data_IF_406582403257
#
_entry.id   IF_406582403257
#
_cell.length_a   1.000
_cell.length_b   1.000
_cell.length_c   1.000
_cell.angle_alpha   90.00
_cell.angle_beta   90.00
_cell.angle_gamma   90.00
#
_symmetry.space_group_name_H-M   'P 1'
#
loop_
_entity.id
_entity.type
_entity.pdbx_description
1 polymer ?
#
# COMPACT_ATOMS: atom_id res chain seq x y z
N UNK A 1 -7.62 -22.37 31.48
CA UNK A 1 -7.32 -21.47 30.33
C UNK A 1 -8.04 -21.35 29.62
N UNK A 2 -7.85 -20.06 29.40
CA UNK A 2 -9.24 -19.09 28.61
C UNK A 2 -8.48 -18.96 27.02
N UNK A 3 -8.87 -19.63 26.32
CA UNK A 3 -8.81 -19.85 24.39
C UNK A 3 -9.39 -18.62 23.83
N UNK A 4 -8.91 -17.77 24.00
CA UNK A 4 -9.07 -16.51 23.28
C UNK A 4 -9.62 -16.43 21.38
N UNK A 5 -10.78 -16.95 21.16
CA UNK A 5 -11.12 -17.18 19.83
C UNK A 5 -10.61 -16.11 18.89
N UNK A 6 -9.31 -16.26 18.51
CA UNK A 6 -8.91 -15.24 17.46
C UNK A 6 -9.50 -15.02 16.26
N UNK A 7 -10.80 -15.94 16.05
CA UNK A 7 -11.29 -15.74 14.70
C UNK A 7 -12.39 -14.64 14.72
N UNK A 8 -12.98 -13.67 15.81
CA UNK A 8 -14.20 -13.18 16.11
C UNK A 8 -13.21 -11.70 16.06
N UNK A 9 -12.15 -11.53 16.37
CA UNK A 9 -11.42 -9.92 16.75
C UNK A 9 -11.26 -9.24 15.40
N UNK A 10 -10.97 -10.48 14.58
CA UNK A 10 -10.93 -9.36 12.93
C UNK A 10 -11.93 -8.95 11.98
N UNK A 11 -13.33 -8.81 12.41
CA UNK A 11 -14.57 -7.99 11.78
C UNK A 11 -14.32 -6.53 11.69
N UNK A 12 -13.27 -6.17 13.32
CA UNK A 12 -14.56 -4.92 13.40
C UNK A 12 -13.46 -4.15 13.86
N UNK A 13 -11.78 -4.21 13.70
CA UNK A 13 -10.59 -3.35 14.02
C UNK A 13 -10.20 -2.96 12.62
N UNK A 14 -10.22 -2.71 11.57
CA UNK A 14 -9.08 -2.62 10.51
C UNK A 14 -8.54 -1.21 10.66
N UNK A 15 -7.27 -1.30 11.21
CA UNK A 15 -6.78 -0.44 10.83
C UNK A 15 -6.79 0.75 9.70
N UNK A 16 -7.65 2.18 10.10
CA UNK A 16 -7.96 3.15 8.97
C UNK A 16 -6.29 3.72 8.50
N UNK A 17 -6.22 3.72 7.03
CA UNK A 17 -4.68 3.81 6.59
C UNK A 17 -4.85 5.34 5.49
N UNK A 18 -5.86 5.51 5.53
CA UNK A 18 -6.13 6.84 4.74
C UNK A 18 -5.31 7.99 4.91
N UNK A 19 -4.76 7.94 6.06
CA UNK A 19 -3.91 8.82 6.09
C UNK A 19 -2.43 8.34 6.12
N UNK A 20 -2.32 7.35 5.33
CA UNK A 20 -0.85 6.81 5.15
C UNK A 20 -0.18 7.16 3.81
N UNK A 21 0.09 8.71 3.79
CA UNK A 21 0.22 9.25 2.67
C UNK A 21 1.63 10.20 3.59
N UNK A 22 2.19 11.41 2.64
CA UNK A 22 3.24 12.05 2.77
C UNK A 22 2.08 13.61 2.92
N UNK A 23 1.92 14.48 3.59
CA UNK A 23 1.22 15.53 3.62
C UNK A 23 1.22 16.16 2.61
N UNK A 24 2.47 16.38 1.21
CA UNK A 24 2.34 16.82 -0.08
C UNK A 24 1.70 16.33 -0.79
N UNK A 25 1.20 15.45 -1.15
CA UNK A 25 0.02 14.68 -1.39
C UNK A 25 -0.74 15.12 -1.58
N UNK A 26 -1.62 15.85 0.14
CA UNK A 26 -3.14 16.40 0.46
C UNK A 26 -2.82 17.55 -0.46
N UNK A 27 -1.70 18.56 -0.04
CA UNK A 27 -1.48 19.56 -0.31
C UNK A 27 -1.63 19.67 -1.76
N UNK A 28 -1.05 19.05 -2.49
CA UNK A 28 -1.02 18.83 -4.15
C UNK A 28 -2.49 18.39 -4.67
N UNK A 29 -3.26 17.99 -3.63
CA UNK A 29 -5.05 17.09 -4.30
C UNK A 29 -5.78 18.04 -3.59
N UNK A 30 -5.00 19.26 -2.90
CA UNK A 30 -5.74 20.61 -2.28
C UNK A 30 -5.85 21.61 -3.76
N UNK A 31 -4.70 21.53 -4.53
CA UNK A 31 -4.07 22.60 -5.49
C UNK A 31 -4.70 22.10 -6.92
N UNK A 32 -5.05 20.34 -7.18
CA UNK A 32 -6.01 19.94 -8.01
C UNK A 32 -7.23 20.74 -7.98
N UNK A 33 -7.77 20.46 -6.90
CA UNK A 33 -9.14 20.75 -6.47
C UNK A 33 -9.20 22.50 -6.69
N UNK A 34 -9.00 23.32 -6.22
CA UNK A 34 -8.55 24.38 -6.41
C UNK A 34 -8.57 25.00 -8.02
N UNK A 35 -8.04 24.11 -8.60
CA UNK A 35 -8.52 24.06 -9.91
C UNK A 35 -8.74 23.68 -10.74
N UNK A 36 -9.55 22.89 -10.32
CA UNK A 36 -11.12 21.98 -11.09
C UNK A 36 -10.03 20.91 -12.46
N UNK A 37 -8.77 20.21 -11.68
CA UNK A 37 -8.26 19.49 -12.70
C UNK A 37 -7.91 17.73 -12.00
N UNK A 38 -8.95 17.53 -10.43
CA UNK A 38 -8.59 16.66 -9.82
C UNK A 38 -9.46 15.43 -10.39
N UNK A 39 -10.33 15.92 -11.39
CA UNK A 39 -11.13 14.76 -11.70
C UNK A 39 -10.47 14.13 -13.28
N UNK A 40 -9.41 14.92 -13.78
CA UNK A 40 -8.69 14.71 -14.81
C UNK A 40 -8.36 13.07 -14.46
N UNK A 41 -8.52 12.28 -15.52
CA UNK A 41 -8.00 10.80 -15.63
C UNK A 41 -6.74 10.63 -16.16
N UNK A 42 -5.98 9.92 -15.03
CA UNK A 42 -4.48 9.84 -15.36
C UNK A 42 -4.38 8.42 -15.15
N UNK A 43 -2.67 8.24 -15.84
CA UNK A 43 -2.88 6.57 -15.75
C UNK A 43 -1.01 6.65 -15.20
N UNK A 44 -0.79 5.98 -13.87
CA UNK A 44 0.46 5.70 -13.65
C UNK A 44 0.73 4.53 -12.99
N UNK A 45 2.05 4.19 -13.32
CA UNK A 45 2.90 3.12 -13.46
C UNK A 45 3.99 3.05 -12.26
N UNK A 46 3.20 1.60 -11.51
CA UNK A 46 4.70 1.17 -10.54
C UNK A 46 5.64 0.12 -11.08
N UNK A 47 7.28 0.19 -10.99
CA UNK A 47 7.81 -0.42 -11.52
C UNK A 47 9.02 0.16 -10.49
N UNK A 48 9.74 -1.02 -10.17
CA UNK A 48 11.24 -1.06 -9.34
C UNK A 48 12.49 -0.26 -10.44
N UNK A 49 12.91 0.51 -10.35
CA UNK A 49 14.20 1.04 -10.25
C UNK A 49 15.91 0.32 -10.61
N UNK A 50 15.98 -0.62 -9.18
CA UNK A 50 17.21 -1.49 -9.58
C UNK A 50 16.24 -2.30 -8.90
N UNK A 51 16.70 -3.70 -8.59
CA UNK A 51 16.62 -4.94 -8.02
C UNK A 51 17.01 -4.83 -6.79
N UNK A 52 16.47 -5.94 -5.35
CA UNK A 52 17.16 -5.46 -4.21
C UNK A 52 17.91 -6.29 -4.08
N UNK A 53 19.22 -5.82 -3.28
CA UNK A 53 20.59 -6.75 -2.99
C UNK A 53 21.39 -7.10 -4.30
N UNK A 54 21.26 -6.17 -5.19
CA UNK A 54 21.86 -6.25 -6.36
C UNK A 54 21.67 -8.24 -7.09
N UNK A 55 20.62 -8.35 -7.09
CA UNK A 55 19.69 -9.23 -7.82
C UNK A 55 19.55 -8.91 -8.86
N UNK A 56 18.99 -10.50 -9.68
CA UNK A 56 18.39 -10.39 -11.43
C UNK A 56 17.51 -10.16 -10.97
N UNK A 57 16.53 -9.75 -10.31
CA UNK A 57 14.82 -10.28 -10.22
C UNK A 57 14.53 -9.41 -8.82
N UNK A 58 13.00 -9.20 -9.29
CA UNK A 58 12.41 -8.94 -8.13
C UNK A 58 10.94 -9.44 -8.35
N UNK A 59 10.57 -10.69 -6.52
CA UNK A 59 9.65 -11.15 -6.92
C UNK A 59 8.28 -10.07 -6.49
N UNK A 60 7.31 -10.04 -7.31
CA UNK A 60 6.25 -9.06 -6.69
C UNK A 60 5.43 -10.30 -5.59
N UNK A 61 4.69 -9.35 -4.75
CA UNK A 61 4.22 -9.35 -3.77
C UNK A 61 3.57 -8.42 -2.63
N UNK A 62 2.16 -8.52 -1.83
CA UNK A 62 2.06 -7.17 -1.16
C UNK A 62 0.35 -6.61 -1.94
N UNK A 63 0.19 -7.51 -3.27
CA UNK A 63 -1.35 -6.80 -4.08
C UNK A 63 -2.50 -7.00 -3.26
N UNK A 64 -2.46 -8.60 -2.50
CA UNK A 64 -3.60 -9.07 -1.84
C UNK A 64 -3.82 -7.46 -0.95
N UNK A 65 -2.93 -7.07 -0.27
CA UNK A 65 -3.25 -6.04 1.00
C UNK A 65 -3.29 -4.75 0.47
N UNK A 66 -2.62 -4.50 -0.74
CA UNK A 66 -2.99 -3.12 -1.47
C UNK A 66 -4.41 -2.99 -1.83
N UNK A 67 -4.60 -4.39 -2.35
CA UNK A 67 -6.55 -4.24 -2.60
C UNK A 67 -7.40 -4.43 -1.53
N UNK A 68 -7.06 -4.77 -0.20
CA UNK A 68 -7.64 -4.81 0.78
C UNK A 68 -7.72 -2.81 1.54
N UNK A 69 -6.40 -2.55 1.47
CA UNK A 69 -6.39 -0.79 1.75
C UNK A 69 -7.57 -0.20 0.65
N UNK A 70 -7.71 -0.36 -0.96
CA UNK A 70 -8.18 0.73 -1.76
C UNK A 70 -9.83 0.12 -1.28
N UNK A 71 -9.98 -0.85 -0.94
CA UNK A 71 -11.78 -1.32 -0.83
C UNK A 71 -12.11 -0.68 1.17
N UNK A 72 -11.02 -0.16 1.75
CA UNK A 72 -11.36 0.29 2.75
C UNK A 72 -11.04 1.83 2.86
N UNK A 73 -10.04 2.38 1.95
CA UNK A 73 -9.89 3.66 1.99
C UNK A 73 -10.92 4.72 2.26
N UNK A 74 -10.92 5.44 3.31
CA UNK A 74 -11.90 6.47 3.61
C UNK A 74 -11.58 7.21 4.61
N UNK A 75 -12.05 8.97 4.96
CA UNK A 75 -11.96 9.98 5.24
C UNK A 75 -12.45 9.79 6.44
N UNK A 76 -12.04 9.17 7.88
CA UNK A 76 -13.21 8.92 9.11
C UNK A 76 -13.37 10.91 9.32
N UNK A 77 -14.30 11.10 10.38
CA UNK A 77 -14.48 12.80 10.92
C UNK A 77 -13.42 12.87 11.64
N UNK A 78 -12.52 11.77 12.46
CA UNK A 78 -11.08 11.87 12.93
C UNK A 78 -10.21 12.43 12.05
N UNK A 79 -10.00 11.57 10.77
CA UNK A 79 -9.50 12.48 9.94
C UNK A 79 -9.64 14.09 9.41
N UNK A 80 -10.78 14.13 8.89
CA UNK A 80 -11.01 15.40 8.61
C UNK A 80 -10.84 16.59 9.81
N UNK A 81 -11.08 16.32 10.87
CA UNK A 81 -10.64 16.86 11.90
C UNK A 81 -9.58 17.43 12.69
N UNK A 82 -8.27 16.33 12.07
CA UNK A 82 -6.73 16.28 12.13
C UNK A 82 -6.51 17.25 10.89
N UNK A 83 -6.94 16.80 9.68
CA UNK A 83 -6.59 18.31 8.45
C UNK A 83 -6.87 18.77 8.39
N UNK A 84 -8.54 19.45 9.19
CA UNK A 84 -8.74 20.74 9.77
C UNK A 84 -7.82 21.42 10.56
N UNK A 85 -7.61 20.76 11.57
CA UNK A 85 -6.48 21.53 12.49
C UNK A 85 -5.24 22.04 11.92
N UNK A 86 -4.83 21.62 10.78
CA UNK A 86 -3.21 21.88 9.97
C UNK A 86 -3.39 23.61 9.43
N UNK A 87 -4.97 24.01 9.63
CA UNK A 87 -4.98 25.46 8.61
C UNK A 87 -4.40 25.21 7.44
N UNK A 88 -4.58 24.22 6.74
CA UNK A 88 -3.78 24.17 5.36
C UNK A 88 -4.64 23.97 4.40
N UNK A 89 -6.16 23.69 4.35
CA UNK A 89 -6.55 22.99 3.69
C UNK A 89 -8.35 23.94 3.73
N UNK A 90 -8.82 24.41 2.98
CA UNK A 90 -10.37 24.98 2.54
C UNK A 90 -11.19 23.88 2.88
N UNK A 91 -12.12 24.37 3.77
CA UNK A 91 -13.73 23.66 4.59
C UNK A 91 -14.19 22.81 3.26
N UNK A 92 -14.32 23.53 1.88
CA UNK A 92 -14.85 22.94 1.21
C UNK A 92 -13.90 21.66 0.35
N UNK A 93 -12.44 21.68 0.37
CA UNK A 93 -12.28 20.68 0.01
C UNK A 93 -11.87 19.79 1.44
N UNK A 94 -11.94 19.87 2.50
CA UNK A 94 -12.34 18.93 3.54
C UNK A 94 -13.75 18.44 3.50
N UNK A 95 -14.79 19.11 2.67
CA UNK A 95 -16.34 18.64 2.51
C UNK A 95 -15.74 17.40 1.57
N UNK A 96 -15.30 17.93 0.42
CA UNK A 96 -15.31 17.12 -0.78
C UNK A 96 -14.36 15.73 -0.43
N UNK A 97 -13.22 15.71 0.56
CA UNK A 97 -12.55 14.50 1.03
C UNK A 97 -13.62 13.21 1.79
N UNK A 98 -14.69 14.20 2.45
CA UNK A 98 -15.48 13.22 3.35
C UNK A 98 -16.05 12.31 2.25
N UNK A 99 -16.03 12.20 1.24
CA UNK A 99 -17.24 11.48 -0.25
C UNK A 99 -16.02 10.67 -0.63
N UNK A 100 -14.71 10.84 -0.27
CA UNK A 100 -13.88 9.80 -1.15
C UNK A 100 -14.02 8.54 -0.94
N UNK A 101 -13.98 8.09 -2.28
CA UNK A 101 -14.20 6.51 -3.12
C UNK A 101 -13.28 6.16 -4.03
N UNK A 102 -12.49 5.44 -3.74
CA UNK A 102 -11.61 4.70 -5.33
C UNK A 102 -12.83 4.16 -5.94
N UNK A 103 -12.59 4.95 -7.36
CA UNK A 103 -13.68 4.38 -8.70
C UNK A 103 -12.74 4.19 -9.87
N UNK A 104 -11.16 4.28 -9.92
CA UNK A 104 -10.21 3.29 -10.83
C UNK A 104 -10.01 2.25 -11.20
N UNK A 105 -9.21 2.07 -12.29
CA UNK A 105 -9.00 0.79 -12.31
C UNK A 105 -7.75 0.30 -12.01
N UNK A 106 -7.52 -0.67 -11.54
CA UNK A 106 -6.13 -1.63 -11.01
C UNK A 106 -5.69 -2.40 -12.11
N UNK A 107 -4.48 -2.32 -12.66
CA UNK A 107 -4.11 -3.56 -13.56
C UNK A 107 -2.75 -3.89 -12.85
N UNK A 108 -2.78 -5.76 -12.42
CA UNK A 108 -1.31 -5.78 -11.59
C UNK A 108 -1.05 -7.40 -12.18
N UNK A 109 0.53 -7.37 -12.31
CA UNK A 109 0.61 -8.48 -12.23
C UNK A 109 0.55 -9.78 -11.17
N UNK A 110 0.05 -11.08 -11.17
CA UNK A 110 0.04 -12.01 -9.88
C UNK A 110 1.13 -11.78 -9.40
N UNK A 111 0.87 -11.76 -7.86
CA UNK A 111 1.78 -12.17 -6.60
C UNK A 111 2.62 -13.37 -7.01
N UNK A 112 4.18 -13.58 -7.14
CA UNK A 112 5.03 -14.39 -7.34
C UNK A 112 5.54 -13.65 -8.33
N UNK A 113 5.35 -13.53 -9.55
CA UNK A 113 5.71 -12.34 -10.59
C UNK A 113 7.00 -12.32 -10.62
N UNK A 114 7.91 -13.21 -10.94
CA UNK A 114 9.47 -12.37 -11.33
C UNK A 114 9.54 -11.08 -12.49
N UNK A 115 9.64 -9.86 -11.98
CA UNK A 115 9.70 -8.95 -12.48
C UNK A 115 11.50 -8.03 -12.42
N UNK A 116 11.46 -7.49 -13.72
CA UNK A 116 12.94 -6.58 -13.81
C UNK A 116 13.03 -5.36 -13.46
N UNK A 117 13.97 -4.25 -13.57
CA UNK A 117 13.76 -2.87 -13.66
C UNK A 117 12.68 -2.26 -14.49
N UNK A 118 12.23 -1.52 -14.12
CA UNK A 118 11.52 -0.28 -15.15
C UNK A 118 10.21 -1.04 -16.10
N UNK A 119 10.11 -2.21 -15.22
CA UNK A 119 9.25 -3.05 -15.70
C UNK A 119 7.33 -2.56 -15.31
N UNK A 120 6.45 -2.09 -15.60
CA UNK A 120 5.48 -1.90 -14.84
C UNK A 120 5.05 -3.37 -14.05
N UNK A 121 5.09 -3.29 -12.85
CA UNK A 121 4.30 -4.42 -12.26
C UNK A 121 2.80 -4.01 -11.79
N UNK A 122 2.30 -2.87 -11.84
CA UNK A 122 1.08 -2.43 -11.55
C UNK A 122 0.67 -1.17 -12.00
N UNK A 123 -0.63 -1.37 -12.75
CA UNK A 123 -1.25 0.08 -13.56
C UNK A 123 -2.43 0.75 -13.00
N UNK A 124 -2.03 2.22 -12.44
CA UNK A 124 -3.44 2.90 -12.13
C UNK A 124 -3.99 4.00 -12.72
N UNK A 125 -5.38 3.63 -13.36
CA UNK A 125 -5.92 4.17 -14.32
C UNK A 125 -7.09 4.93 -13.26
N UNK A 126 -6.67 6.62 -13.06
CA UNK A 126 -8.05 6.90 -12.20
C UNK A 126 -8.18 8.42 -11.74
N UNK A 127 -9.03 9.20 -11.65
CA UNK A 127 -8.71 10.71 -11.56
C UNK A 127 -7.76 10.96 -10.87
N UNK A 128 -7.09 11.85 -11.06
CA UNK A 128 -5.62 12.52 -10.36
C UNK A 128 -5.68 12.14 -9.41
N UNK A 129 -6.47 12.85 -8.70
CA UNK A 129 -7.22 12.94 -7.04
C UNK A 129 -6.45 11.53 -6.59
N UNK A 130 -7.59 10.37 -7.16
CA UNK A 130 -7.74 9.17 -6.54
C UNK A 130 -6.33 8.66 -7.06
N UNK A 131 -5.52 8.44 -7.41
CA UNK A 131 -3.96 7.86 -8.05
C UNK A 131 -3.13 8.74 -7.08
N UNK A 132 -3.45 10.02 -7.01
CA UNK A 132 -2.13 10.44 -6.21
C UNK A 132 -2.30 10.09 -5.02
N UNK A 133 -3.71 10.33 -4.14
CA UNK A 133 -3.58 10.04 -2.88
C UNK A 133 -2.86 8.66 -2.58
N UNK A 134 -3.48 7.21 -3.50
CA UNK A 134 -2.61 5.97 -2.84
C UNK A 134 -1.55 6.22 -3.39
N UNK A 135 -0.58 6.52 -4.01
CA UNK A 135 0.86 6.19 -3.91
C UNK A 135 2.10 6.08 -2.84
N UNK A 136 1.41 6.50 -2.09
CA UNK A 136 2.49 6.09 -0.69
C UNK A 136 2.25 4.54 -0.01
N UNK A 137 1.01 4.71 0.03
CA UNK A 137 0.73 3.41 0.81
C UNK A 137 0.88 2.27 -0.45
N UNK A 138 0.90 2.15 -1.58
CA UNK A 138 0.63 1.36 -2.64
C UNK A 138 2.29 1.07 -2.60
N UNK A 139 2.97 2.42 -2.52
CA UNK A 139 4.29 1.95 -2.60
C UNK A 139 5.32 0.87 -1.77
N UNK A 140 4.42 1.76 -0.43
CA UNK A 140 5.05 0.85 0.71
C UNK A 140 4.82 -0.02 1.12
N UNK A 141 3.52 -0.71 0.66
CA UNK A 141 2.92 -1.99 0.85
C UNK A 141 3.83 -3.30 -0.31
N UNK A 142 3.94 -2.76 -1.61
CA UNK A 142 4.29 -4.25 -2.33
C UNK A 142 5.58 -3.43 -2.53
N UNK A 143 6.29 -2.78 -1.97
CA UNK A 143 7.99 -2.60 -1.97
C UNK A 143 8.57 -3.68 -0.54
N UNK A 144 8.12 -3.21 0.57
CA UNK A 144 8.54 -3.96 1.38
C UNK A 144 7.80 -5.79 1.09
N UNK A 145 6.73 -6.19 1.02
CA UNK A 145 6.51 -7.56 0.85
C UNK A 145 7.66 -7.99 -0.36
N UNK A 146 7.45 -7.50 -1.54
CA UNK A 146 8.63 -7.68 -2.76
C UNK A 146 9.94 -7.90 -1.97
N UNK A 147 10.05 -7.50 -1.13
CA UNK A 147 11.84 -6.86 -0.91
C UNK A 147 12.51 -8.51 -0.20
N UNK A 148 10.79 -8.62 0.62
CA UNK A 148 10.77 -10.16 1.81
C UNK A 148 10.81 -11.41 0.75
N UNK A 149 9.82 -11.15 -0.02
CA UNK A 149 9.67 -12.25 -1.01
C UNK A 149 10.80 -12.51 -1.95
N UNK A 150 11.33 -11.63 -2.55
CA UNK A 150 12.51 -11.74 -3.24
C UNK A 150 13.63 -12.54 -2.59
N UNK A 151 14.22 -12.10 -0.76
CA UNK A 151 15.01 -12.16 0.08
C UNK A 151 14.84 -14.12 0.01
N UNK A 152 13.25 -14.54 0.39
CA UNK A 152 13.11 -15.55 1.07
C UNK A 152 13.21 -16.55 -0.34
N UNK A 153 13.04 -16.19 -1.60
CA UNK A 153 13.22 -17.03 -2.69
C UNK A 153 14.46 -17.68 -2.91
N UNK A 154 15.71 -16.49 -2.38
CA UNK A 154 16.92 -16.69 -2.72
C UNK A 154 17.49 -17.49 -1.84
N UNK A 155 17.06 -17.65 -0.13
CA UNK A 155 17.30 -18.22 1.05
C UNK A 155 16.75 -19.78 0.46
N UNK A 156 15.60 -19.67 -0.19
CA UNK A 156 14.89 -20.96 -0.37
C UNK A 156 15.55 -22.39 -1.64
N UNK A 157 15.98 -21.38 -2.74
CA UNK A 157 16.71 -21.99 -3.42
C UNK A 157 18.17 -22.58 -2.89
N UNK A 158 18.96 -21.49 -2.46
CA UNK A 158 19.85 -21.77 -1.56
C UNK A 158 20.13 -23.39 -0.53
N UNK A 159 18.44 -23.44 -0.15
CA UNK A 159 17.99 -24.86 0.66
C UNK A 159 18.24 -25.73 0.16
N UNK A 160 17.55 -26.17 -1.53
CA UNK A 160 17.84 -26.94 -2.28
C UNK A 160 17.01 -28.11 -1.85
N UNK A 161 15.64 -27.51 -0.98
CA UNK A 161 14.50 -28.61 -0.75
C UNK A 161 14.20 -28.82 0.82
N UNK A 162 15.56 -28.20 1.80
CA UNK A 162 15.59 -27.98 2.98
C UNK A 162 14.41 -27.51 3.52
N UNK A 163 14.08 -27.90 4.89
CA UNK A 163 12.87 -26.76 5.10
C UNK A 163 13.24 -25.29 6.00
N UNK A 164 12.74 -24.20 5.04
CA UNK A 164 12.90 -22.86 5.53
C UNK A 164 11.85 -22.47 6.85
N UNK A 165 12.20 -21.77 7.73
CA UNK A 165 11.50 -21.40 9.03
C UNK A 165 11.10 -19.80 8.96
N UNK A 166 10.87 -19.10 8.72
CA UNK A 166 10.62 -17.45 8.91
C UNK A 166 10.92 -17.24 10.43
N UNK A 167 11.40 -16.92 11.29
CA UNK A 167 11.75 -16.78 12.78
C UNK A 167 12.14 -15.46 13.20
N UNK A 168 11.66 -14.29 12.47
CA UNK A 168 12.11 -13.16 12.56
C UNK A 168 11.30 -11.99 13.29
N UNK A 169 9.57 -12.70 13.29
CA UNK A 169 8.25 -11.76 14.06
C UNK A 169 8.69 -10.91 15.18
N UNK A 170 9.52 -11.22 16.41
CA UNK A 170 10.08 -10.73 17.52
C UNK A 170 11.14 -9.02 17.28
N UNK A 171 11.96 -9.45 15.95
CA UNK A 171 12.23 -8.53 15.52
C UNK A 171 11.89 -7.96 14.31
N UNK A 172 10.58 -8.09 14.10
CA UNK A 172 10.26 -7.55 12.82
C UNK A 172 10.33 -5.93 12.99
N UNK A 173 10.23 -4.89 12.67
CA UNK A 173 9.62 -3.16 12.64
C UNK A 173 8.32 -3.19 12.58
N UNK A 174 7.65 -3.46 13.96
CA UNK A 174 6.22 -3.47 14.21
C UNK A 174 5.46 -4.59 13.48
N UNK A 175 4.19 -5.21 13.92
CA UNK A 175 3.41 -5.91 14.02
C UNK A 175 2.73 -6.29 12.83
N UNK A 176 2.65 -4.95 11.87
CA UNK A 176 2.70 -5.43 10.25
C UNK A 176 3.36 -5.98 9.55
N UNK A 177 4.69 -5.76 9.84
CA UNK A 177 6.05 -6.10 9.24
C UNK A 177 6.23 -7.69 9.65
N UNK A 178 6.02 -7.91 10.97
CA UNK A 178 6.10 -9.35 11.07
C UNK A 178 4.83 -9.92 10.41
N UNK A 179 4.27 -9.84 10.55
CA UNK A 179 2.69 -10.57 9.73
C UNK A 179 2.72 -11.10 8.42
N UNK A 180 3.17 -9.30 7.53
CA UNK A 180 3.53 -9.44 6.38
C UNK A 180 4.82 -9.78 5.87
N UNK A 181 5.35 -9.95 6.55
CA UNK A 181 6.70 -10.60 6.42
C UNK A 181 6.88 -12.01 6.04
N UNK A 182 5.81 -12.59 7.73
CA UNK A 182 6.08 -14.02 7.36
C UNK A 182 5.33 -14.45 5.86
N UNK A 183 3.88 -13.75 5.32
CA UNK A 183 3.57 -13.86 4.44
C UNK A 183 4.00 -14.07 3.39
N UNK A 184 5.01 -12.98 3.03
CA UNK A 184 5.69 -12.65 1.80
C UNK A 184 6.87 -14.20 1.70
N UNK A 185 7.15 -14.49 2.79
CA UNK A 185 8.32 -15.08 3.06
C UNK A 185 8.05 -16.58 2.58
#
# INVERSE_FOLDING_TARGET
GVFYNFLTLRRDTMRNLTLLTDLYQLTMLNGYFEKNIHEDMVIFDMFFRKNACNGGYTIVCGIEQFVEYINNIHFSEDDLAYLKSLNLFSDKFLTFLKDFKFTGDIYAVEEGTIMFPNEPILTVKAPLYQAQLIETALLTIINFQSLIATKASRVCFAAQGDPVFEFGLRRAQGPDAGTYGARAA
#
